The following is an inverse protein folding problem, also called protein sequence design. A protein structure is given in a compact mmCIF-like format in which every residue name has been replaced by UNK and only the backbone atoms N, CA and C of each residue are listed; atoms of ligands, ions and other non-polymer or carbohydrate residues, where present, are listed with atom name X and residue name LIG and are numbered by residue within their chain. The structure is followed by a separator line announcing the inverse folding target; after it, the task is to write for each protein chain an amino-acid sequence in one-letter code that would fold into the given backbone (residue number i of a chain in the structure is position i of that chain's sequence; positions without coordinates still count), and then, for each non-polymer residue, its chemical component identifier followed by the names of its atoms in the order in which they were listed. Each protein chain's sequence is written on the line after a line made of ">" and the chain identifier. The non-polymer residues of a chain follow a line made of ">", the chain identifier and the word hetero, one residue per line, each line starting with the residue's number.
data_IF_606338259444
#
_entry.id   IF_606338259444
#
_cell.length_a   1.000
_cell.length_b   1.000
_cell.length_c   1.000
_cell.angle_alpha   90.00
_cell.angle_beta   90.00
_cell.angle_gamma   90.00
#
_symmetry.space_group_name_H-M   'P 1'
#
loop_
_entity.id
_entity.type
_entity.pdbx_description
1 polymer ?
#
# COMPACT_ATOMS: atom_id res chain seq x y z
N UNK A 1 -11.87 -18.52 -14.31
CA UNK A 1 -10.73 -17.71 -14.34
C UNK A 1 -11.44 -16.18 -14.42
N UNK A 2 -10.35 -15.50 -13.65
CA UNK A 2 -10.81 -14.10 -13.40
C UNK A 2 -11.24 -13.01 -14.62
N UNK A 3 -11.97 -12.52 -14.78
CA UNK A 3 -11.84 -11.57 -16.21
C UNK A 3 -11.05 -10.77 -16.43
N UNK A 4 -10.35 -11.01 -17.25
CA UNK A 4 -9.23 -9.98 -18.00
C UNK A 4 -9.66 -8.34 -18.18
N UNK A 5 -10.78 -8.36 -18.53
CA UNK A 5 -11.50 -7.21 -19.29
C UNK A 5 -11.29 -5.89 -17.75
N UNK A 6 -10.99 -6.64 -16.68
CA UNK A 6 -10.69 -5.17 -15.87
C UNK A 6 -9.35 -4.98 -15.64
N UNK A 7 -8.65 -5.52 -16.76
CA UNK A 7 -7.19 -4.64 -16.41
C UNK A 7 -6.99 -3.56 -17.24
N UNK A 8 -6.53 -2.57 -16.18
CA UNK A 8 -6.55 -0.90 -16.42
C UNK A 8 -8.06 -0.32 -15.22
N UNK A 9 -8.65 -1.27 -14.69
CA UNK A 9 -9.87 -0.76 -13.56
C UNK A 9 -9.19 0.36 -12.70
N UNK A 10 -9.94 1.34 -12.99
CA UNK A 10 -9.28 2.22 -11.56
C UNK A 10 -10.56 1.88 -10.28
N UNK A 11 -10.12 2.14 -8.90
CA UNK A 11 -10.98 2.39 -7.67
C UNK A 11 -10.97 3.44 -7.25
N UNK A 12 -12.26 3.99 -6.82
CA UNK A 12 -12.19 5.48 -5.85
C UNK A 12 -10.67 5.74 -5.05
N UNK A 13 -10.51 6.76 -5.66
CA UNK A 13 -9.47 7.20 -4.75
C UNK A 13 -9.68 7.86 -3.18
N UNK A 14 -9.04 7.22 -2.26
CA UNK A 14 -9.02 7.64 -1.09
C UNK A 14 -7.83 7.90 -0.02
N UNK A 15 -7.85 8.94 0.89
CA UNK A 15 -6.63 9.56 1.59
C UNK A 15 -6.63 9.02 3.06
N UNK A 16 -5.66 9.20 3.77
CA UNK A 16 -5.45 8.76 5.05
C UNK A 16 -4.50 9.40 5.63
N UNK A 17 -4.36 9.98 6.82
CA UNK A 17 -3.82 11.28 7.27
C UNK A 17 -2.41 10.12 7.83
N UNK A 18 -1.43 10.40 8.23
CA UNK A 18 -0.05 10.20 8.93
C UNK A 18 -0.16 10.63 10.34
N UNK A 19 -0.56 9.97 10.92
CA UNK A 19 -0.43 9.67 12.59
C UNK A 19 1.19 9.43 13.08
N UNK A 20 1.89 9.88 14.14
CA UNK A 20 2.32 10.12 15.10
C UNK A 20 2.49 8.76 15.77
N UNK A 21 1.60 8.41 16.58
CA UNK A 21 1.21 7.29 17.22
C UNK A 21 1.24 5.93 16.62
N UNK A 22 1.00 6.00 15.21
CA UNK A 22 0.89 4.67 13.87
C UNK A 22 2.66 4.69 13.97
N UNK A 23 2.63 5.39 13.66
CA UNK A 23 4.54 5.25 13.34
C UNK A 23 5.54 4.93 14.20
N UNK A 24 5.09 5.13 15.67
CA UNK A 24 5.68 5.44 16.77
C UNK A 24 5.27 3.59 17.25
N UNK A 25 3.92 3.17 16.77
CA UNK A 25 3.92 1.89 16.93
C UNK A 25 4.11 0.74 16.00
N UNK A 26 4.20 1.05 14.67
CA UNK A 26 4.79 0.41 14.00
C UNK A 26 6.49 0.09 13.67
N UNK A 27 7.48 1.09 14.35
CA UNK A 27 8.90 1.45 14.58
C UNK A 27 8.92 0.55 15.22
N UNK A 28 8.34 0.26 16.27
CA UNK A 28 8.21 -0.48 18.02
C UNK A 28 7.99 -2.46 17.18
N UNK A 29 6.80 -2.16 16.46
CA UNK A 29 6.37 -3.65 16.03
C UNK A 29 7.68 -4.52 15.23
N UNK A 30 8.09 -3.42 14.76
CA UNK A 30 9.31 -4.00 13.49
C UNK A 30 10.60 -4.04 13.57
N UNK A 31 10.47 -3.61 15.22
CA UNK A 31 12.21 -3.51 15.63
C UNK A 31 13.10 -1.96 15.58
N UNK A 32 12.79 -1.47 14.84
CA UNK A 32 13.15 -0.06 14.61
C UNK A 32 13.78 0.42 15.52
N UNK A 33 14.67 0.81 15.71
CA UNK A 33 15.79 1.37 17.10
C UNK A 33 16.22 2.96 16.77
N UNK A 34 15.97 2.99 15.21
CA UNK A 34 16.67 4.63 14.82
C UNK A 34 15.59 5.54 15.67
N UNK A 35 16.19 6.79 16.46
CA UNK A 35 15.28 7.83 17.50
C UNK A 35 14.65 8.69 15.98
N UNK A 36 14.62 8.58 15.04
CA UNK A 36 14.14 9.78 14.23
C UNK A 36 12.94 8.80 13.82
N UNK A 37 11.74 8.21 14.08
CA UNK A 37 10.74 7.49 13.76
C UNK A 37 10.48 7.41 15.01
N UNK A 38 10.76 7.74 15.92
CA UNK A 38 9.80 7.79 17.66
C UNK A 38 9.89 8.86 18.09
N UNK A 39 10.80 10.47 17.89
CA UNK A 39 11.37 11.08 18.95
C UNK A 39 11.53 11.89 17.45
N UNK A 40 10.38 13.21 17.28
CA UNK A 40 10.20 14.80 16.85
C UNK A 40 11.76 15.03 17.44
N UNK A 41 11.94 15.40 18.26
CA UNK A 41 13.07 16.13 18.71
C UNK A 41 14.80 15.68 17.81
N UNK A 42 14.44 14.36 17.66
CA UNK A 42 15.78 13.39 16.82
C UNK A 42 15.56 13.71 15.09
N UNK A 43 14.19 13.70 15.54
CA UNK A 43 14.02 13.95 13.47
C UNK A 43 14.27 15.61 13.01
N UNK A 44 13.82 16.35 13.81
CA UNK A 44 13.90 17.63 13.32
C UNK A 44 15.80 17.89 13.31
N UNK A 45 16.54 17.55 15.03
CA UNK A 45 17.96 17.02 14.72
C UNK A 45 18.64 16.49 13.10
N UNK A 46 17.93 15.77 12.91
CA UNK A 46 18.25 14.61 11.81
C UNK A 46 17.54 15.68 10.33
N UNK A 47 17.19 16.86 10.30
CA UNK A 47 16.76 17.83 9.34
C UNK A 47 15.23 18.06 8.97
N UNK A 48 14.39 17.03 9.32
CA UNK A 48 13.28 16.39 8.83
C UNK A 48 12.12 17.06 9.54
N UNK A 49 11.04 17.22 9.47
CA UNK A 49 10.12 18.61 9.53
C UNK A 49 9.09 17.63 10.80
N UNK A 50 8.86 16.60 10.90
CA UNK A 50 8.22 15.53 11.62
C UNK A 50 9.31 14.20 11.42
N UNK A 51 8.22 13.15 12.31
CA UNK A 51 8.77 11.48 12.36
C UNK A 51 8.29 11.21 10.60
N UNK A 52 9.24 10.68 10.04
CA UNK A 52 9.42 9.93 8.81
C UNK A 52 8.42 8.86 8.82
N UNK A 53 7.78 8.53 7.92
CA UNK A 53 7.33 7.77 7.26
C UNK A 53 8.15 6.32 7.22
N UNK A 54 8.32 5.48 7.91
CA UNK A 54 8.85 4.09 8.57
C UNK A 54 8.75 3.39 6.50
N UNK A 55 9.66 2.65 6.22
CA UNK A 55 9.89 2.26 5.16
C UNK A 55 8.77 0.51 5.15
N UNK A 56 8.00 0.53 3.93
CA UNK A 56 6.69 -0.44 4.09
C UNK A 56 5.18 -0.04 4.78
N UNK A 57 5.84 1.00 5.81
CA UNK A 57 4.64 1.30 6.45
C UNK A 57 3.38 2.13 5.34
N UNK A 58 3.33 2.85 4.03
CA UNK A 58 2.65 3.06 3.18
C UNK A 58 1.22 1.26 2.73
N UNK A 59 2.04 0.41 3.05
CA UNK A 59 0.84 -0.69 3.02
C UNK A 59 -0.01 -0.69 4.21
N UNK A 60 0.65 -0.20 5.42
CA UNK A 60 -0.56 0.16 6.43
C UNK A 60 -1.93 0.86 6.19
N UNK A 61 -1.47 1.94 5.91
CA UNK A 61 -1.77 3.12 5.46
C UNK A 61 -3.04 2.79 4.34
N UNK A 62 -2.50 1.82 3.17
CA UNK A 62 -3.31 1.30 2.15
C UNK A 62 -4.49 0.52 2.41
N UNK A 63 -4.51 -0.05 3.79
CA UNK A 63 -5.20 -1.21 3.93
C UNK A 63 -6.75 0.16 4.74
N UNK A 64 -6.79 1.02 5.23
CA UNK A 64 -7.52 2.29 5.94
C UNK A 64 -8.34 2.32 4.62
N UNK A 65 -8.34 1.64 3.45
CA UNK A 65 -9.21 2.08 2.28
C UNK A 65 -11.07 1.61 3.05
N UNK A 66 -11.70 2.82 2.54
CA UNK A 66 -13.26 2.43 2.70
C UNK A 66 -14.22 1.18 2.39
N UNK A 67 -13.32 0.27 1.44
CA UNK A 67 -13.68 -0.74 1.01
C UNK A 67 -11.98 -1.76 0.84
N UNK A 68 -11.22 -2.19 1.49
CA UNK A 68 -10.39 -2.77 1.42
C UNK A 68 -10.63 -4.37 0.82
N UNK A 69 -12.24 -4.57 0.07
CA UNK A 69 -12.50 -5.98 -0.45
C UNK A 69 -12.28 -5.54 -1.74
N UNK A 70 -12.78 -4.14 -2.21
CA UNK A 70 -13.13 -3.58 -3.41
C UNK A 70 -12.95 -4.19 -4.60
N UNK A 71 -11.69 -4.58 -4.95
CA UNK A 71 -10.34 -5.74 -6.05
C UNK A 71 -11.12 -6.89 -5.95
N UNK A 72 -11.44 -8.06 -4.45
CA UNK A 72 -11.81 -8.99 -4.76
C UNK A 72 -13.09 -9.17 -4.88
N UNK A 73 -13.88 -8.22 -4.91
CA UNK A 73 -15.38 -8.64 -4.93
C UNK A 73 -15.70 -8.20 -6.42
N UNK A 74 -15.32 -7.05 -6.70
CA UNK A 74 -15.35 -6.64 -8.18
C UNK A 74 -14.95 -8.14 -9.18
N UNK A 75 -13.57 -8.84 -9.11
CA UNK A 75 -13.29 -10.36 -9.23
C UNK A 75 -13.83 -11.53 -9.25
N UNK A 76 -14.99 -11.29 -7.96
CA UNK A 76 -15.61 -12.63 -7.36
C UNK A 76 -14.48 -13.35 -6.70
N UNK A 77 -13.76 -13.29 -6.17
CA UNK A 77 -12.61 -13.82 -5.46
C UNK A 77 -13.02 -13.81 -4.11
N UNK A 78 -12.89 -15.98 -4.19
CA UNK A 78 -13.05 -15.89 -2.83
C UNK A 78 -11.64 -16.16 -1.55
N UNK A 79 -11.97 -15.54 -1.08
CA UNK A 79 -10.89 -14.43 0.71
C UNK A 79 -9.84 -16.37 0.53
N UNK A 80 -11.17 -17.12 0.79
CA UNK A 80 -10.23 -18.60 1.73
C UNK A 80 -8.76 -19.09 0.68
N UNK A 81 -9.07 -18.67 -0.48
CA UNK A 81 -8.13 -19.24 -2.17
C UNK A 81 -7.02 -18.01 -1.84
N UNK A 82 -7.33 -16.97 -1.51
CA UNK A 82 -6.54 -15.70 -1.71
C UNK A 82 -5.14 -15.83 -0.93
N UNK A 83 -4.13 -15.36 -1.70
CA UNK A 83 -2.79 -15.45 -1.02
C UNK A 83 -2.18 -14.05 -0.96
N UNK A 84 -1.39 -13.38 -0.16
CA UNK A 84 -0.33 -12.05 -0.63
C UNK A 84 0.77 -12.47 -1.38
N UNK A 85 0.95 -12.53 -2.59
CA UNK A 85 2.17 -13.15 -3.46
C UNK A 85 3.47 -12.21 -3.26
N UNK A 86 3.15 -10.69 -3.77
CA UNK A 86 4.41 -9.87 -3.68
C UNK A 86 3.86 -8.65 -2.96
N UNK A 87 4.75 -8.01 -2.90
CA UNK A 87 4.65 -6.54 -2.57
C UNK A 87 6.01 -5.95 -2.83
N UNK A 88 6.01 -4.54 -3.36
CA UNK A 88 6.83 -3.52 -4.31
C UNK A 88 7.01 -2.61 -3.74
N UNK A 89 7.80 -1.62 -3.22
CA UNK A 89 7.54 -0.28 -3.36
C UNK A 89 8.77 0.59 -4.06
N UNK A 90 7.98 1.56 -4.58
CA UNK A 90 9.13 2.46 -5.74
C UNK A 90 9.06 4.02 -4.84
N UNK A 91 9.85 4.38 -4.12
CA UNK A 91 10.08 5.77 -3.08
C UNK A 91 10.46 7.05 -4.55
N UNK A 92 9.68 8.16 -4.28
CA UNK A 92 9.73 9.61 -5.03
C UNK A 92 10.61 10.35 -4.24
N UNK A 93 9.92 10.47 -3.33
CA UNK A 93 9.81 11.66 -1.87
C UNK A 93 9.32 10.42 -0.27
N UNK A 94 9.87 11.64 0.40
CA UNK A 94 9.62 11.43 1.82
C UNK A 94 8.05 11.45 2.18
N UNK A 95 7.81 11.08 3.24
CA UNK A 95 6.56 11.37 3.64
C UNK A 95 6.72 11.40 5.11
N UNK A 96 5.83 12.21 5.94
CA UNK A 96 6.05 12.75 7.31
C UNK A 96 4.95 12.68 8.17
N UNK A 97 4.36 12.85 9.47
CA UNK A 97 3.30 12.91 10.59
C UNK A 97 2.44 14.06 10.26
N UNK A 98 1.66 13.93 9.87
CA UNK A 98 1.09 14.84 9.73
C UNK A 98 0.74 15.16 7.93
N UNK A 99 1.00 14.54 7.28
CA UNK A 99 0.90 14.29 5.59
C UNK A 99 -0.66 14.12 5.72
N UNK A 100 -1.06 14.34 4.69
CA UNK A 100 -2.54 13.41 4.14
C UNK A 100 -2.11 12.70 2.58
N UNK A 101 -2.07 11.91 2.73
CA UNK A 101 -1.79 10.85 1.59
C UNK A 101 -3.05 10.41 0.74
N UNK A 102 -2.69 10.41 -0.37
CA UNK A 102 -3.89 10.13 -1.54
C UNK A 102 -3.64 8.95 -2.34
N UNK A 103 -4.31 7.93 -2.27
CA UNK A 103 -3.84 6.53 -2.76
C UNK A 103 -5.13 6.23 -4.13
N UNK A 104 -4.58 6.21 -5.10
CA UNK A 104 -5.15 5.76 -6.53
C UNK A 104 -4.96 4.60 -6.68
N UNK A 105 -5.34 3.51 -6.71
CA UNK A 105 -5.34 1.80 -7.44
C UNK A 105 -5.86 1.62 -8.33
N UNK A 106 -4.99 1.30 -8.83
CA UNK A 106 -6.08 0.54 -10.37
C UNK A 106 -5.23 -0.78 -10.50
N UNK A 107 -6.09 -1.82 -11.21
CA UNK A 107 -5.51 -3.29 -11.66
C UNK A 107 -4.56 -3.31 -13.02
N UNK A 108 -3.57 -3.41 -12.73
CA UNK A 108 -2.72 -3.30 -13.75
C UNK A 108 -2.38 -4.85 -14.91
N UNK A 109 -2.40 -5.98 -14.36
CA UNK A 109 -2.52 -7.03 -15.12
C UNK A 109 -3.47 -8.07 -14.01
N UNK A 110 -3.38 -9.26 -15.12
CA UNK A 110 -4.46 -10.47 -14.35
C UNK A 110 -3.96 -11.39 -15.57
N UNK A 111 -3.20 -12.51 -15.17
CA UNK A 111 -2.55 -13.49 -15.92
C UNK A 111 -2.32 -15.22 -14.70
N UNK A 112 -2.69 -15.96 -15.33
CA UNK A 112 -2.86 -17.39 -14.69
C UNK A 112 -0.93 -18.15 -15.30
N UNK A 113 -1.20 -18.80 -14.46
CA UNK A 113 -0.14 -19.72 -14.11
C UNK A 113 -0.75 -21.25 -13.89
N UNK A 114 0.09 -22.80 -14.06
CA UNK A 114 -0.40 -23.95 -14.26
C UNK A 114 -1.68 -24.56 -14.99
N UNK A 115 -1.80 -23.35 -15.85
CA UNK A 115 -3.33 -23.73 -16.40
C UNK A 115 -4.54 -23.08 -15.96
N UNK A 116 -4.38 -22.47 -15.15
CA UNK A 116 -5.47 -21.66 -14.70
C UNK A 116 -5.43 -21.95 -12.56
N UNK A 117 -4.84 -23.32 -12.57
CA UNK A 117 -4.82 -23.45 -10.99
C UNK A 117 -3.92 -22.61 -10.32
N UNK A 118 -3.32 -21.14 -10.64
CA UNK A 118 -2.68 -20.20 -9.63
C UNK A 118 -2.89 -19.13 -10.67
N UNK A 119 -4.18 -18.16 -10.71
CA UNK A 119 -4.36 -16.76 -10.64
C UNK A 119 -3.43 -15.74 -10.04
N UNK A 120 -3.44 -14.69 -10.94
CA UNK A 120 -2.74 -13.91 -10.05
C UNK A 120 -3.45 -11.85 -10.36
N UNK A 121 -3.96 -11.09 -9.99
CA UNK A 121 -3.69 -9.77 -9.85
C UNK A 121 -3.04 -9.22 -9.76
N UNK A 122 -2.34 -8.15 -10.18
CA UNK A 122 -1.33 -7.05 -9.91
C UNK A 122 -2.41 -5.55 -10.18
N UNK A 123 -1.72 -5.52 -8.39
CA UNK A 123 -2.23 -3.90 -8.48
C UNK A 123 -1.49 -2.69 -8.38
N UNK A 124 -1.49 -1.90 -8.93
CA UNK A 124 -0.38 -0.75 -8.71
C UNK A 124 -0.92 0.37 -8.33
N UNK A 125 -0.79 0.90 -6.91
CA UNK A 125 -1.33 2.37 -6.06
C UNK A 125 -0.22 2.95 -6.19
N UNK A 126 -0.61 4.45 -6.88
CA UNK A 126 -0.01 5.99 -6.62
C UNK A 126 -0.10 6.40 -5.19
N UNK A 127 0.70 6.86 -4.90
CA UNK A 127 0.30 7.45 -3.73
C UNK A 127 1.37 8.93 -3.60
N UNK A 128 0.44 9.97 -3.12
CA UNK A 128 1.00 11.21 -3.45
C UNK A 128 0.17 12.05 -1.88
N UNK A 129 1.26 13.17 -1.77
CA UNK A 129 0.71 14.21 -0.52
C UNK A 129 0.14 14.63 -1.10
N UNK A 130 -0.53 15.74 0.16
CA UNK A 130 -1.26 17.02 0.14
C UNK A 130 -1.26 18.23 -1.42
N UNK A 131 0.09 18.45 -1.23
CA UNK A 131 0.47 19.07 -2.67
C UNK A 131 0.44 18.29 -3.56
N UNK A 132 0.16 17.69 -3.98
CA UNK A 132 0.30 16.56 -5.20
C UNK A 132 1.20 16.07 -5.68
N UNK A 133 2.61 16.27 -5.13
CA UNK A 133 3.94 15.60 -5.22
C UNK A 133 3.60 14.20 -4.61
N UNK A 134 4.54 13.42 -5.59
CA UNK A 134 4.34 11.46 -5.86
C UNK A 134 5.11 11.05 -4.76
N UNK A 135 4.86 10.54 -3.71
CA UNK A 135 5.64 9.96 -2.69
C UNK A 135 6.24 8.92 -2.69
N UNK A 136 5.32 8.05 -3.46
CA UNK A 136 5.65 6.72 -3.88
C UNK A 136 4.60 6.09 -4.63
N UNK A 137 5.10 4.38 -5.38
CA UNK A 137 4.41 3.48 -6.26
C UNK A 137 4.39 1.85 -5.75
N UNK A 138 3.15 1.75 -5.15
CA UNK A 138 3.39 0.57 -4.58
C UNK A 138 2.74 -0.35 -5.84
N UNK A 139 3.40 -1.85 -5.87
CA UNK A 139 2.87 -3.21 -6.38
C UNK A 139 2.46 -4.30 -5.53
N UNK A 140 0.85 -4.57 -5.70
CA UNK A 140 0.77 -6.05 -5.01
C UNK A 140 0.41 -7.00 -5.56
N UNK A 141 0.93 -7.99 -5.41
CA UNK A 141 0.65 -9.12 -6.29
C UNK A 141 -0.43 -10.23 -5.56
N UNK A 142 -1.70 -10.31 -5.74
CA UNK A 142 -2.64 -10.69 -5.27
C UNK A 142 -2.86 -12.20 -5.85
N UNK A 143 -2.93 -13.39 -5.21
CA UNK A 143 -2.54 -14.88 -5.68
C UNK A 143 -4.02 -15.75 -5.68
N UNK A 144 -4.77 -16.03 -6.45
CA UNK A 144 -5.62 -17.31 -5.74
C UNK A 144 -5.41 -18.55 -6.43
N UNK A 145 -5.60 -19.69 -5.54
CA UNK A 145 -5.44 -20.69 -6.06
C UNK A 145 -6.59 -21.63 -6.26
N UNK A 146 -6.94 -22.24 -7.37
CA UNK A 146 -8.05 -22.89 -7.45
C UNK A 146 -8.00 -24.23 -7.62
N UNK A 147 -8.80 -24.92 -6.89
CA UNK A 147 -9.03 -26.50 -6.59
C UNK A 147 -7.95 -26.52 -5.38
#
# INVERSE_FOLDING_TARGET
>A
MLDKRFIGHTMPAFSAEVEKGRLRFFAKATGQTDPVYTDEAAARTAGYPSLPVPPTFLFCLEMESPNPAAIRDLLGMDYRSLLHGEQGFTYHAMAFAGDTLTFEQRIDDIYDKKGGALEFVVRKTRVSNQRAELVAELRTVTVMRNG
#
